data_IF_440447311376
#
_entry.id   IF_440447311376
#
_cell.length_a   1.000
_cell.length_b   1.000
_cell.length_c   1.000
_cell.angle_alpha   90.00
_cell.angle_beta   90.00
_cell.angle_gamma   90.00
#
_symmetry.space_group_name_H-M   'P 1'
#
loop_
_entity.id
_entity.type
_entity.pdbx_description
1 polymer ?
#
# COMPACT_ATOMS: atom_id res chain seq x y z
N UNK A 1 -4.91 -3.42 3.95
CA UNK A 1 -4.18 -3.14 5.17
C UNK A 1 -3.52 -1.76 5.08
N UNK A 2 -4.11 -0.72 5.70
CA UNK A 2 -3.59 0.65 5.63
C UNK A 2 -2.16 0.74 6.15
N UNK A 3 -1.89 0.08 7.28
CA UNK A 3 -0.57 0.10 7.87
C UNK A 3 0.46 -0.59 7.02
N UNK A 4 0.02 -1.54 6.23
CA UNK A 4 0.95 -2.28 5.37
C UNK A 4 1.27 -1.44 4.14
N UNK A 5 0.25 -0.73 3.65
CA UNK A 5 0.41 0.22 2.56
C UNK A 5 1.40 1.32 2.94
N UNK A 6 1.24 1.87 4.14
CA UNK A 6 2.14 2.94 4.58
C UNK A 6 3.46 2.39 5.12
N UNK A 7 3.55 1.08 5.24
CA UNK A 7 4.76 0.40 5.68
C UNK A 7 5.78 0.38 4.55
N UNK A 8 5.34 -0.06 3.40
CA UNK A 8 6.21 -0.21 2.26
C UNK A 8 6.09 0.97 1.32
N UNK A 9 7.13 1.81 1.23
CA UNK A 9 7.17 2.94 0.28
C UNK A 9 6.88 2.47 -1.15
N UNK A 10 7.45 1.32 -1.53
CA UNK A 10 7.25 0.71 -2.86
C UNK A 10 5.76 0.47 -3.13
N UNK A 11 5.06 -0.03 -2.11
CA UNK A 11 3.66 -0.36 -2.24
C UNK A 11 2.80 0.88 -2.28
N UNK A 12 3.03 1.79 -1.33
CA UNK A 12 2.28 3.05 -1.20
C UNK A 12 2.43 3.94 -2.43
N UNK A 13 3.55 3.78 -3.11
CA UNK A 13 3.86 4.49 -4.31
C UNK A 13 2.88 4.14 -5.45
N UNK A 14 2.32 2.98 -5.37
CA UNK A 14 1.38 2.53 -6.35
C UNK A 14 0.00 2.31 -5.73
N UNK A 15 -0.95 3.23 -5.99
CA UNK A 15 -2.33 3.17 -5.47
C UNK A 15 -2.99 1.79 -5.66
N UNK A 16 -2.67 1.12 -6.76
CA UNK A 16 -3.22 -0.21 -7.05
C UNK A 16 -2.85 -1.20 -5.95
N UNK A 17 -1.69 -1.02 -5.34
CA UNK A 17 -1.25 -1.91 -4.31
C UNK A 17 -1.93 -1.58 -2.99
N UNK A 18 -2.23 -0.33 -2.77
CA UNK A 18 -2.94 0.06 -1.57
C UNK A 18 -4.44 -0.16 -1.74
N UNK A 19 -4.85 -0.42 -2.96
CA UNK A 19 -6.19 -0.82 -3.27
C UNK A 19 -6.29 -2.33 -3.05
N UNK A 20 -5.27 -3.02 -3.52
CA UNK A 20 -5.12 -4.46 -3.37
C UNK A 20 -5.00 -4.83 -1.90
N UNK A 21 -4.08 -4.19 -1.24
CA UNK A 21 -3.85 -4.40 0.16
C UNK A 21 -4.83 -3.58 0.96
N UNK A 22 -5.73 -4.26 1.61
CA UNK A 22 -6.75 -3.61 2.42
C UNK A 22 -6.20 -3.21 3.78
#
# INVERSE_FOLDING_TARGET
>A
NPEDCRQDPEANKSPEECKKLK
#
